data_IF_710138629639
#
_entry.id   IF_710138629639
#
_cell.length_a   1.000
_cell.length_b   1.000
_cell.length_c   1.000
_cell.angle_alpha   90.00
_cell.angle_beta   90.00
_cell.angle_gamma   90.00
#
_symmetry.space_group_name_H-M   'P 1'
#
loop_
_entity.id
_entity.type
_entity.pdbx_description
1 polymer ?
#
# COMPACT_ATOMS: atom_id res chain seq x y z
N UNK A 1 -23.33 -21.06 4.36
CA UNK A 1 -22.27 -20.19 3.45
C UNK A 1 -21.60 -19.38 4.57
N UNK A 2 -20.37 -20.24 5.49
CA UNK A 2 -19.36 -20.01 6.45
C UNK A 2 -17.87 -19.47 5.18
N UNK A 3 -17.87 -18.39 5.08
CA UNK A 3 -16.55 -17.84 4.54
C UNK A 3 -16.20 -16.62 4.09
N UNK A 4 -17.05 -15.84 4.94
CA UNK A 4 -16.73 -14.40 4.84
C UNK A 4 -16.18 -13.40 6.16
N UNK A 5 -15.74 -14.69 7.17
CA UNK A 5 -15.47 -13.79 8.12
C UNK A 5 -14.03 -14.12 9.01
N UNK A 6 -13.09 -14.35 8.03
CA UNK A 6 -11.41 -15.14 8.61
C UNK A 6 -10.59 -14.54 7.43
N UNK A 7 -11.26 -13.49 6.41
CA UNK A 7 -9.86 -12.49 5.95
C UNK A 7 -9.51 -11.51 5.91
N UNK A 8 -10.29 -10.63 7.15
CA UNK A 8 -9.99 -9.54 7.32
C UNK A 8 -8.80 -9.64 8.44
N UNK A 9 -8.11 -10.40 8.08
CA UNK A 9 -6.41 -10.23 9.08
C UNK A 9 -5.84 -9.36 7.73
N UNK A 10 -6.26 -8.37 7.30
CA UNK A 10 -5.62 -7.19 6.02
C UNK A 10 -3.95 -6.99 7.20
N UNK A 11 -3.48 -7.33 6.32
CA UNK A 11 -1.80 -7.49 7.02
C UNK A 11 -1.13 -6.23 6.69
N UNK A 12 -1.27 -5.23 7.09
CA UNK A 12 -0.66 -3.86 7.13
C UNK A 12 0.66 -4.21 8.11
N UNK A 13 1.62 -4.46 7.53
CA UNK A 13 3.32 -4.41 8.46
C UNK A 13 4.22 -3.68 7.96
N UNK A 14 4.85 -3.05 9.17
CA UNK A 14 6.01 -2.48 8.71
C UNK A 14 6.66 -3.42 8.83
N UNK A 15 8.04 -3.49 8.31
CA UNK A 15 9.09 -4.20 7.94
C UNK A 15 10.70 -3.13 7.83
N UNK A 16 11.21 -3.28 8.27
CA UNK A 16 13.07 -2.78 7.88
C UNK A 16 13.73 -3.54 6.98
N UNK A 17 14.12 -3.09 6.46
CA UNK A 17 15.02 -3.23 4.87
C UNK A 17 16.00 -2.75 5.04
N UNK A 18 17.21 -3.44 4.27
CA UNK A 18 18.40 -2.26 3.66
C UNK A 18 18.06 -2.41 2.06
N UNK A 19 17.93 -1.04 1.98
CA UNK A 19 17.79 -1.29 0.18
C UNK A 19 18.82 -0.10 -0.83
N UNK A 20 19.52 -0.52 -1.35
CA UNK A 20 19.92 -0.28 -2.45
C UNK A 20 19.67 1.53 -3.06
N UNK A 21 19.87 2.75 -2.84
CA UNK A 21 19.30 4.09 -3.03
C UNK A 21 20.63 4.72 -3.93
N UNK A 22 20.52 4.92 -4.90
CA UNK A 22 21.51 6.40 -5.74
C UNK A 22 22.91 5.64 -5.84
N UNK A 23 23.23 3.97 -5.56
CA UNK A 23 24.61 3.17 -5.29
C UNK A 23 24.76 3.07 -3.70
N UNK A 24 24.38 3.65 -2.50
CA UNK A 24 24.36 3.85 -1.50
C UNK A 24 23.60 2.83 -0.96
N UNK A 25 24.06 1.91 0.28
CA UNK A 25 22.97 1.04 0.85
C UNK A 25 22.28 1.98 2.42
N UNK A 26 20.99 1.93 2.53
CA UNK A 26 19.87 2.68 3.40
C UNK A 26 19.26 1.91 4.33
N UNK A 27 19.10 2.01 6.11
CA UNK A 27 17.97 1.54 6.15
C UNK A 27 16.52 1.79 5.58
N UNK A 28 15.40 1.46 5.73
CA UNK A 28 13.98 1.76 5.46
C UNK A 28 12.95 1.03 6.34
N UNK A 29 11.84 1.83 6.20
CA UNK A 29 11.11 0.79 7.22
C UNK A 29 10.10 0.87 5.62
N UNK A 30 9.68 -0.13 5.10
CA UNK A 30 8.80 -0.74 4.19
C UNK A 30 6.90 -0.82 4.59
N UNK A 31 6.05 -0.71 4.07
CA UNK A 31 5.05 -1.31 4.31
C UNK A 31 4.17 -1.48 3.31
N UNK A 32 3.41 -3.10 3.12
CA UNK A 32 2.72 -3.63 2.37
C UNK A 32 1.28 -3.07 2.13
N UNK A 33 0.68 -2.51 1.43
CA UNK A 33 -0.80 -2.42 1.22
C UNK A 33 -1.58 -3.10 0.37
N UNK A 34 -2.77 -3.60 0.54
CA UNK A 34 -3.59 -4.36 -0.22
C UNK A 34 -4.55 -3.68 -0.60
N UNK A 35 -5.51 -3.99 -1.67
CA UNK A 35 -6.35 -3.27 -2.31
C UNK A 35 -7.19 -4.65 -2.08
N UNK A 36 -8.37 -4.46 -2.31
CA UNK A 36 -9.40 -5.53 -2.33
C UNK A 36 -10.84 -4.55 -2.85
N UNK A 37 -11.13 -4.55 -4.34
CA UNK A 37 -12.10 -4.18 -5.25
C UNK A 37 -12.90 -4.80 -6.12
N UNK A 38 -14.33 -4.71 -6.20
CA UNK A 38 -15.09 -5.27 -7.13
C UNK A 38 -14.65 -5.04 -8.69
N UNK A 39 -13.81 -5.76 -9.18
CA UNK A 39 -13.86 -5.73 -10.88
C UNK A 39 -14.46 -4.98 -12.12
N UNK A 40 -15.66 -5.55 -11.42
CA UNK A 40 -17.02 -5.09 -12.13
C UNK A 40 -16.94 -3.61 -11.87
N UNK A 41 -16.42 -3.03 -11.15
CA UNK A 41 -16.54 -1.79 -10.90
C UNK A 41 -15.79 -0.81 -11.35
N UNK A 42 -14.71 -1.19 -10.49
CA UNK A 42 -13.11 -0.88 -10.79
C UNK A 42 -12.11 -1.89 -11.32
N UNK A 43 -11.54 -1.16 -12.69
CA UNK A 43 -10.84 -2.19 -13.20
C UNK A 43 -9.64 -2.01 -12.58
N UNK A 44 -8.12 -3.04 -12.40
CA UNK A 44 -7.05 -3.21 -12.21
C UNK A 44 -6.24 -1.58 -12.38
N UNK A 45 -5.95 -1.11 -13.71
CA UNK A 45 -5.50 0.04 -14.04
C UNK A 45 -5.79 1.48 -13.42
N UNK A 46 -7.15 1.72 -12.68
CA UNK A 46 -7.75 2.50 -11.98
C UNK A 46 -7.51 2.27 -10.46
N UNK A 47 -7.80 0.80 -9.99
CA UNK A 47 -7.07 0.43 -8.60
C UNK A 47 -5.70 0.48 -8.51
N UNK A 48 -5.04 0.61 -9.43
CA UNK A 48 -3.35 0.69 -9.04
C UNK A 48 -3.15 2.04 -9.08
N UNK A 49 -3.37 3.10 -9.58
CA UNK A 49 -3.78 4.57 -9.74
C UNK A 49 -3.75 4.85 -8.29
N UNK A 50 -5.36 4.61 -8.10
CA UNK A 50 -5.69 4.94 -6.63
C UNK A 50 -4.85 4.69 -5.93
N UNK A 51 -3.82 3.22 -5.19
CA UNK A 51 -3.31 2.76 -4.80
C UNK A 51 -2.01 3.73 -4.87
N UNK A 52 -1.43 4.34 -5.88
CA UNK A 52 -0.01 4.82 -6.29
C UNK A 52 -0.41 6.43 -5.65
N UNK A 53 -1.78 7.07 -5.70
CA UNK A 53 -2.23 7.92 -4.96
C UNK A 53 -2.14 8.16 -3.39
N UNK A 54 -2.37 6.94 -2.71
CA UNK A 54 -2.24 6.69 -1.35
C UNK A 54 -0.99 6.59 -1.14
N UNK A 55 -0.07 5.41 -2.10
CA UNK A 55 1.09 6.30 -1.11
C UNK A 55 1.91 7.12 -1.53
N UNK A 56 1.47 8.07 -2.77
CA UNK A 56 2.16 9.62 -2.86
C UNK A 56 1.57 10.15 -1.10
N UNK A 57 0.54 9.60 -0.75
CA UNK A 57 0.28 10.92 0.42
C UNK A 57 0.43 10.25 2.08
N UNK A 58 0.82 8.83 1.98
CA UNK A 58 0.99 8.36 3.16
C UNK A 58 2.66 8.37 2.99
N UNK A 59 3.92 8.54 1.84
CA UNK A 59 4.85 9.07 1.67
C UNK A 59 5.46 10.81 2.04
N UNK A 60 4.16 11.32 1.82
CA UNK A 60 4.29 12.77 2.23
C UNK A 60 3.27 13.34 3.28
N UNK A 61 2.63 13.33 4.55
CA UNK A 61 1.72 13.66 4.74
C UNK A 61 1.24 14.80 5.10
N UNK A 62 2.32 15.86 4.86
CA UNK A 62 2.11 17.14 5.01
C UNK A 62 1.49 17.54 3.64
N UNK A 63 1.03 16.78 2.79
CA UNK A 63 -0.15 16.98 1.15
C UNK A 63 -0.95 16.86 1.88
N UNK A 64 -1.31 15.91 2.48
CA UNK A 64 -3.02 16.07 3.29
C UNK A 64 -3.82 17.18 4.22
N UNK A 65 -2.56 18.08 4.36
CA UNK A 65 -3.23 19.08 5.60
C UNK A 65 -2.89 20.36 5.34
N UNK A 66 -2.74 20.59 3.45
CA UNK A 66 -2.90 22.10 2.68
C UNK A 66 -4.44 22.05 2.32
#
# INVERSE_FOLDING_TARGET
MSSIRSDLLRHTYLFRVLQRVDGEIVDRTLMTLTLSCDHRILYGADAALFLNEINQLIEAPLGMAL
#
